data_IF_392381513611
#
_entry.id   IF_392381513611
#
_cell.length_a   1.000
_cell.length_b   1.000
_cell.length_c   1.000
_cell.angle_alpha   90.00
_cell.angle_beta   90.00
_cell.angle_gamma   90.00
#
_symmetry.space_group_name_H-M   'P 1'
#
loop_
_entity.id
_entity.type
_entity.pdbx_description
1 polymer ?
#
# COMPACT_ATOMS: atom_id res chain seq x y z
N UNK A 1 45.67 43.07 8.80
CA UNK A 1 45.53 41.99 7.60
C UNK A 1 44.09 41.28 7.48
N UNK A 2 43.41 41.48 6.93
CA UNK A 2 41.83 41.52 7.22
C UNK A 2 41.45 39.60 7.42
N UNK A 3 40.37 39.36 8.21
CA UNK A 3 39.97 38.25 8.40
C UNK A 3 38.67 38.32 6.91
N UNK A 4 38.75 37.00 6.54
CA UNK A 4 37.37 37.03 5.40
C UNK A 4 36.99 35.40 6.03
N UNK A 5 36.10 35.08 6.53
CA UNK A 5 34.68 33.79 7.04
C UNK A 5 34.11 34.32 5.50
N UNK A 6 34.34 32.81 4.93
CA UNK A 6 32.87 32.80 4.03
C UNK A 6 31.69 31.75 4.59
N UNK A 7 30.68 32.13 4.12
CA UNK A 7 29.03 31.64 4.78
C UNK A 7 28.72 31.02 3.70
N UNK A 8 27.95 29.53 4.14
CA UNK A 8 26.88 29.01 3.65
C UNK A 8 26.99 28.11 2.44
N UNK A 9 25.81 26.86 2.90
CA UNK A 9 25.27 26.36 2.17
C UNK A 9 23.94 25.44 3.11
N UNK A 10 23.19 25.78 2.81
CA UNK A 10 22.30 25.41 3.72
C UNK A 10 21.32 23.70 3.92
N UNK A 11 21.05 23.32 4.74
CA UNK A 11 19.84 22.24 5.29
C UNK A 11 18.39 22.73 4.11
N UNK A 12 18.43 22.09 3.40
CA UNK A 12 16.71 21.80 2.94
C UNK A 12 16.01 20.63 3.59
N UNK A 13 15.36 20.90 4.73
CA UNK A 13 14.59 19.95 4.85
C UNK A 13 13.46 20.12 4.75
N UNK A 14 13.13 19.71 3.42
CA UNK A 14 11.13 19.96 2.51
C UNK A 14 10.46 19.60 3.08
N UNK A 15 10.23 20.79 4.19
CA UNK A 15 8.60 20.78 4.60
C UNK A 15 7.44 20.96 3.57
N UNK A 16 6.85 20.16 3.02
CA UNK A 16 5.35 20.84 2.14
C UNK A 16 4.23 20.02 2.65
N UNK A 17 3.03 20.98 3.34
CA UNK A 17 1.97 20.27 3.72
C UNK A 17 1.12 22.13 2.94
N UNK A 18 -0.11 21.16 3.26
CA UNK A 18 -1.36 22.40 3.07
C UNK A 18 -1.28 22.60 1.04
N UNK A 19 -2.47 22.43 0.73
CA UNK A 19 -3.24 23.42 -0.32
C UNK A 19 -5.15 22.26 0.22
N UNK A 20 -5.94 23.27 -0.07
CA UNK A 20 -7.50 23.25 0.62
C UNK A 20 -7.99 22.95 -0.79
N UNK A 21 -9.61 22.29 -0.82
CA UNK A 21 -10.80 21.90 -1.31
C UNK A 21 -11.27 22.51 -2.58
N UNK A 22 -12.31 22.14 -2.84
CA UNK A 22 -13.21 22.54 -3.38
C UNK A 22 -14.00 21.76 -5.02
N UNK A 23 -14.54 21.14 -4.93
CA UNK A 23 -15.94 21.47 -6.08
C UNK A 23 -16.90 20.06 -6.25
N UNK A 24 -18.24 19.99 -5.50
CA UNK A 24 -19.35 19.45 -6.15
C UNK A 24 -20.04 19.74 -7.06
N UNK A 25 -20.40 18.55 -8.15
CA UNK A 25 -21.70 18.45 -9.17
C UNK A 25 -22.72 17.27 -8.98
N UNK A 26 -23.64 17.47 -8.09
CA UNK A 26 -25.02 16.43 -8.15
C UNK A 26 -25.47 16.50 -9.85
N UNK A 27 -25.85 15.38 -10.35
CA UNK A 27 -27.24 14.81 -10.57
C UNK A 27 -27.26 14.85 -12.41
N UNK A 28 -27.52 13.97 -13.00
CA UNK A 28 -28.97 13.37 -13.68
C UNK A 28 -28.97 12.67 -15.06
N UNK A 29 -30.18 11.40 -14.51
CA UNK A 29 -30.03 10.32 -15.52
C UNK A 29 -31.08 10.73 -16.39
N UNK A 30 -31.82 10.64 -17.40
CA UNK A 30 -32.91 10.17 -17.86
C UNK A 30 -32.92 8.92 -18.62
N UNK A 31 -33.74 7.17 -17.80
CA UNK A 31 -34.64 6.77 -18.41
C UNK A 31 -34.13 6.40 -20.38
N UNK A 32 -33.95 5.11 -20.19
CA UNK A 32 -34.86 3.52 -21.29
C UNK A 32 -35.60 4.25 -22.49
N UNK A 33 -34.93 3.74 -23.47
CA UNK A 33 -35.57 2.60 -24.30
C UNK A 33 -34.33 1.47 -24.97
N UNK A 34 -35.13 -0.06 -24.72
CA UNK A 34 -34.50 -0.79 -25.50
C UNK A 34 -35.79 -1.25 -26.77
N UNK A 35 -35.28 -1.57 -28.07
CA UNK A 35 -35.51 -2.95 -27.63
C UNK A 35 -34.63 -3.75 -29.16
N UNK A 36 -34.12 -5.09 -29.08
CA UNK A 36 -34.40 -6.17 -29.77
C UNK A 36 -33.45 -7.17 -29.39
N UNK A 37 -34.32 -8.51 -29.37
CA UNK A 37 -34.12 -9.56 -28.81
C UNK A 37 -32.88 -9.93 -30.18
N UNK A 38 -31.80 -10.89 -29.74
CA UNK A 38 -30.59 -11.43 -30.85
C UNK A 38 -30.11 -12.69 -29.39
N UNK A 39 -31.14 -13.65 -29.63
CA UNK A 39 -30.38 -14.79 -29.24
C UNK A 39 -29.38 -15.35 -30.08
N UNK A 40 -27.87 -15.62 -29.17
CA UNK A 40 -26.77 -16.59 -29.26
C UNK A 40 -26.97 -17.35 -27.71
N UNK A 41 -27.07 -18.46 -28.18
CA UNK A 41 -27.08 -19.47 -27.01
C UNK A 41 -25.46 -19.67 -26.92
N UNK A 42 -24.99 -19.11 -25.98
CA UNK A 42 -23.53 -20.01 -25.22
C UNK A 42 -23.53 -20.32 -24.05
N UNK A 43 -23.00 -21.51 -24.21
CA UNK A 43 -22.70 -22.30 -22.87
C UNK A 43 -21.81 -21.89 -22.02
N UNK A 44 -22.47 -21.42 -20.70
CA UNK A 44 -21.53 -20.85 -19.63
C UNK A 44 -20.73 -21.82 -19.21
N UNK A 45 -19.80 -22.00 -19.31
CA UNK A 45 -18.53 -22.08 -18.23
C UNK A 45 -19.07 -22.67 -16.71
N UNK A 46 -18.69 -23.84 -15.82
CA UNK A 46 -19.32 -23.36 -14.08
C UNK A 46 -18.51 -21.99 -13.75
N UNK A 47 -19.81 -21.56 -13.00
CA UNK A 47 -19.62 -21.16 -12.20
C UNK A 47 -18.51 -20.96 -11.02
N UNK A 48 -17.29 -20.28 -10.85
CA UNK A 48 -16.46 -20.45 -9.72
C UNK A 48 -17.27 -19.61 -8.64
N UNK A 49 -17.50 -20.47 -7.77
CA UNK A 49 -17.92 -19.95 -6.52
C UNK A 49 -16.82 -19.37 -5.42
N UNK A 50 -16.52 -17.85 -5.99
CA UNK A 50 -15.71 -16.99 -5.09
C UNK A 50 -16.21 -17.27 -3.60
N UNK A 51 -15.52 -18.16 -2.85
CA UNK A 51 -16.00 -18.03 -1.44
C UNK A 51 -16.20 -16.69 -0.81
N UNK A 52 -17.02 -16.74 0.13
CA UNK A 52 -16.70 -15.93 1.03
C UNK A 52 -15.43 -15.64 1.45
N UNK A 53 -14.64 -14.28 0.77
CA UNK A 53 -13.69 -14.14 1.38
C UNK A 53 -14.05 -13.50 2.87
N UNK A 54 -13.26 -14.26 4.15
CA UNK A 54 -13.43 -13.34 5.30
C UNK A 54 -12.91 -12.06 5.59
N UNK A 55 -13.89 -10.82 5.69
CA UNK A 55 -13.31 -9.26 5.97
C UNK A 55 -12.59 -9.70 7.17
N UNK A 56 -11.61 -9.57 7.95
CA UNK A 56 -11.73 -9.55 9.21
C UNK A 56 -12.24 -8.21 9.71
N UNK A 57 -13.73 -8.22 10.14
CA UNK A 57 -14.10 -7.17 10.81
C UNK A 57 -13.38 -6.06 12.10
N UNK A 58 -11.90 -5.88 12.09
CA UNK A 58 -11.49 -5.80 12.87
C UNK A 58 -11.22 -4.17 12.58
N UNK A 59 -11.39 -2.90 12.90
CA UNK A 59 -10.85 -1.57 12.70
C UNK A 59 -9.56 -1.67 11.85
N UNK A 60 -9.21 -1.24 10.80
CA UNK A 60 -7.60 -0.84 10.14
C UNK A 60 -6.87 -2.05 10.16
N UNK A 61 -7.11 -3.22 10.41
CA UNK A 61 -6.65 -4.75 10.24
C UNK A 61 -6.00 -4.83 8.47
N UNK A 62 -7.23 -4.69 8.13
CA UNK A 62 -7.43 -4.59 6.40
C UNK A 62 -6.67 -3.42 5.95
N UNK A 63 -5.72 -3.40 5.12
CA UNK A 63 -5.03 -2.33 4.14
C UNK A 63 -5.45 -1.81 2.88
N UNK A 64 -5.41 -2.98 2.34
CA UNK A 64 -5.84 -2.93 1.14
C UNK A 64 -5.90 -4.52 0.51
N UNK A 65 -7.41 -4.24 -0.16
CA UNK A 65 -7.76 -5.46 -0.63
C UNK A 65 -8.72 -4.59 -2.17
N UNK A 66 -8.54 -5.44 -3.34
CA UNK A 66 -8.66 -4.51 -4.57
C UNK A 66 -9.08 -2.92 -4.41
N UNK A 67 -9.01 -2.55 -3.04
CA UNK A 67 -8.84 -1.18 -2.64
C UNK A 67 -8.79 -1.21 -1.41
N UNK A 68 -8.13 0.03 -1.01
CA UNK A 68 -8.10 0.70 0.31
C UNK A 68 -9.40 0.47 0.88
N UNK A 69 -9.10 0.21 2.25
CA UNK A 69 -9.55 0.07 3.10
C UNK A 69 -9.74 0.01 4.60
N UNK A 70 -10.64 0.24 5.91
CA UNK A 70 -11.32 0.55 7.07
C UNK A 70 -10.23 2.19 7.07
N UNK A 71 -10.25 2.85 6.23
CA UNK A 71 -10.13 4.11 6.65
C UNK A 71 -8.62 4.24 6.42
N UNK A 72 -7.66 3.54 5.28
CA UNK A 72 -6.56 3.82 4.86
C UNK A 72 -6.71 4.63 3.76
N UNK A 73 -5.82 5.87 3.55
CA UNK A 73 -5.75 6.69 3.13
C UNK A 73 -4.31 6.37 2.06
N UNK A 74 -4.07 6.88 0.78
CA UNK A 74 -2.56 6.59 -0.20
C UNK A 74 -2.12 7.88 -0.17
N UNK A 75 -0.60 7.61 0.44
CA UNK A 75 0.08 8.69 0.81
C UNK A 75 1.55 8.49 0.66
N UNK A 76 1.21 7.64 -0.75
CA UNK A 76 2.61 7.60 -1.19
C UNK A 76 3.14 8.99 -2.17
N UNK A 77 4.59 8.52 -2.40
CA UNK A 77 5.50 9.79 -2.86
C UNK A 77 6.24 8.91 -3.87
N UNK A 78 6.00 7.43 -4.88
CA UNK A 78 6.71 6.98 -5.78
C UNK A 78 5.00 7.27 -6.61
N UNK A 79 5.66 6.84 -8.00
CA UNK A 79 4.20 7.28 -9.05
C UNK A 79 3.84 5.53 -9.02
N UNK A 80 2.47 5.15 -8.78
CA UNK A 80 1.74 4.10 -8.44
C UNK A 80 0.32 4.38 -9.68
N UNK A 81 -0.28 2.98 -9.31
CA UNK A 81 -1.82 2.67 -10.03
C UNK A 81 -2.14 1.98 -8.78
N UNK A 82 -3.18 2.36 -7.98
CA UNK A 82 -3.96 1.42 -6.93
C UNK A 82 -5.22 0.64 -7.57
N UNK A 83 -5.63 0.27 -9.11
CA UNK A 83 -6.63 -0.40 -9.63
C UNK A 83 -5.95 -0.96 -11.06
N UNK A 84 -4.90 -1.40 -10.78
CA UNK A 84 -3.96 -2.61 -12.10
C UNK A 84 -4.96 -3.86 -11.91
N UNK A 85 -5.25 -3.99 -13.02
CA UNK A 85 -5.45 -5.72 -13.58
C UNK A 85 -4.83 -6.32 -13.59
N UNK A 86 -3.20 -6.13 -14.18
CA UNK A 86 -2.77 -7.41 -14.91
C UNK A 86 -2.35 -8.55 -14.13
N UNK A 87 -2.08 -8.23 -13.32
CA UNK A 87 -1.27 -9.38 -12.01
C UNK A 87 -2.19 -9.61 -10.92
N UNK A 88 -3.57 -9.18 -10.52
CA UNK A 88 -4.25 -9.09 -9.67
C UNK A 88 -5.39 -10.09 -9.79
N UNK A 89 -5.47 -11.81 -10.36
CA UNK A 89 -6.34 -12.53 -10.84
C UNK A 89 -6.57 -13.21 -9.65
N UNK A 90 -8.04 -13.10 -9.13
CA UNK A 90 -9.10 -12.09 -9.73
C UNK A 90 -8.99 -11.03 -9.09
N UNK A 91 -9.14 -9.70 -9.29
CA UNK A 91 -9.11 -8.67 -8.08
C UNK A 91 -7.85 -7.34 -9.26
N UNK A 92 -7.32 -6.45 -8.09
CA UNK A 92 -6.72 -5.24 -8.53
C UNK A 92 -5.45 -4.80 -7.39
N UNK A 93 -4.59 -5.16 -8.22
CA UNK A 93 -3.60 -4.83 -6.88
C UNK A 93 -2.49 -3.47 -7.56
N UNK A 94 -2.11 -3.10 -6.42
CA UNK A 94 -1.06 -1.39 -6.77
C UNK A 94 0.05 -1.95 -7.61
N UNK A 95 0.09 -1.41 -8.83
CA UNK A 95 1.73 -1.26 -9.60
C UNK A 95 2.33 0.04 -9.21
N UNK A 96 3.30 -0.53 -8.66
CA UNK A 96 4.06 1.01 -8.14
C UNK A 96 5.82 0.94 -9.25
N UNK A 97 6.05 2.04 -9.35
CA UNK A 97 7.05 2.75 -10.62
C UNK A 97 7.93 3.54 -9.32
N UNK A 98 8.53 3.27 -8.47
CA UNK A 98 9.49 4.04 -7.27
C UNK A 98 10.94 3.99 -8.56
N UNK A 99 11.42 5.40 -8.04
CA UNK A 99 12.76 5.74 -8.61
C UNK A 99 13.41 5.65 -6.95
N UNK A 100 14.36 6.27 -6.79
CA UNK A 100 15.51 6.79 -5.68
C UNK A 100 14.32 6.97 -4.38
N UNK A 101 14.19 6.25 -3.68
CA UNK A 101 13.96 6.11 -2.23
C UNK A 101 12.64 6.82 -2.02
N UNK A 102 11.96 6.70 -3.41
CA UNK A 102 10.24 6.62 -3.66
C UNK A 102 9.74 5.45 -2.54
N UNK A 103 8.31 5.71 -2.13
CA UNK A 103 7.61 4.52 -1.57
C UNK A 103 5.90 4.67 -2.18
N UNK A 104 5.48 3.45 -2.34
CA UNK A 104 4.23 3.40 -1.86
C UNK A 104 3.55 3.47 -0.43
N UNK A 105 3.15 4.22 -0.08
CA UNK A 105 2.50 4.71 1.53
C UNK A 105 1.43 4.51 1.55
N UNK A 106 0.65 4.12 2.71
CA UNK A 106 -0.62 4.15 3.77
C UNK A 106 -0.81 5.14 4.63
N UNK A 107 -1.32 5.97 4.99
CA UNK A 107 -1.89 6.75 6.45
C UNK A 107 -3.00 5.91 6.77
N UNK A 108 -3.27 6.28 8.22
CA UNK A 108 -4.47 5.91 9.01
C UNK A 108 -4.40 7.01 10.06
N UNK A 109 -5.52 7.44 10.33
CA UNK A 109 -5.96 7.76 11.85
C UNK A 109 -5.22 6.84 13.09
N UNK A 110 -4.55 7.62 14.33
CA UNK A 110 -3.99 6.75 15.15
C UNK A 110 -4.74 5.32 15.31
N UNK A 111 -3.87 4.40 15.25
CA UNK A 111 -4.52 2.83 15.13
C UNK A 111 -3.64 2.66 16.53
N UNK A 112 -4.52 1.57 16.95
CA UNK A 112 -3.61 0.46 17.52
C UNK A 112 -3.65 -0.70 17.16
N UNK A 113 -1.96 -1.05 17.12
CA UNK A 113 -1.63 -1.98 16.84
C UNK A 113 -1.43 -3.39 17.86
N UNK A 114 -2.12 -2.96 18.75
CA UNK A 114 -1.68 -3.86 20.08
C UNK A 114 -1.74 -5.31 19.86
N UNK A 115 -3.52 -5.38 19.29
CA UNK A 115 -3.70 -6.85 18.72
C UNK A 115 -3.24 -7.81 17.87
N UNK A 116 -2.12 -7.25 16.90
CA UNK A 116 -1.51 -8.06 16.03
C UNK A 116 0.37 -8.41 16.00
N UNK A 117 1.06 -8.99 15.62
CA UNK A 117 1.91 -9.73 15.66
C UNK A 117 2.53 -9.10 14.31
N UNK A 118 1.88 -9.22 13.33
CA UNK A 118 2.82 -8.85 11.35
C UNK A 118 1.77 -8.16 11.17
N UNK A 119 2.20 -7.98 9.65
CA UNK A 119 2.01 -7.09 8.84
C UNK A 119 2.38 -8.01 7.82
N UNK A 120 1.08 -8.77 7.08
CA UNK A 120 1.48 -9.61 5.66
C UNK A 120 1.35 -8.82 4.01
N UNK A 121 1.87 -8.87 3.65
CA UNK A 121 0.65 -8.59 2.31
C UNK A 121 1.70 -9.68 0.87
N UNK A 122 1.42 -9.39 -0.14
CA UNK A 122 1.40 -10.14 -1.75
C UNK A 122 2.32 -9.08 -2.57
N UNK A 123 3.43 -9.60 -2.68
CA UNK A 123 4.18 -8.46 -3.98
C UNK A 123 4.88 -9.39 -4.76
N UNK A 124 5.17 -8.52 -6.11
CA UNK A 124 5.55 -9.17 -7.43
C UNK A 124 6.46 -8.37 -8.05
N UNK A 125 7.81 -9.30 -8.16
CA UNK A 125 8.55 -8.37 -9.41
C UNK A 125 8.67 -8.09 -10.43
N UNK A 126 7.34 -8.17 -10.66
CA UNK A 126 6.98 -7.72 -12.46
C UNK A 126 7.88 -8.63 -13.10
N UNK A 127 7.76 -8.00 -14.62
CA UNK A 127 8.64 -9.46 -15.47
C UNK A 127 10.21 -9.54 -15.45
N UNK A 128 10.74 -8.66 -14.25
CA UNK A 128 12.43 -8.75 -14.49
C UNK A 128 12.60 -9.20 -13.08
N UNK A 129 11.87 -8.48 -12.49
CA UNK A 129 11.93 -9.20 -10.66
C UNK A 129 13.58 -8.43 -10.15
N UNK A 130 14.14 -8.60 -9.36
CA UNK A 130 15.35 -7.66 -8.64
C UNK A 130 15.04 -6.23 -7.90
N UNK A 131 14.32 -6.02 -7.56
CA UNK A 131 13.62 -5.28 -6.64
C UNK A 131 14.37 -5.18 -5.37
N UNK A 132 14.94 -4.06 -4.20
CA UNK A 132 15.24 -4.50 -3.46
C UNK A 132 14.79 -3.04 -2.58
N UNK A 133 13.85 -3.57 -1.83
CA UNK A 133 12.78 -3.19 -1.06
C UNK A 133 13.10 -2.74 0.85
N UNK A 134 12.44 -1.79 1.56
CA UNK A 134 12.49 -2.20 2.77
C UNK A 134 11.06 -1.68 2.99
N UNK A 135 10.02 -2.29 4.37
CA UNK A 135 9.19 -1.51 5.30
C UNK A 135 9.78 -0.98 6.09
N UNK A 136 8.85 -0.01 6.39
CA UNK A 136 8.99 0.90 7.35
C UNK A 136 7.60 1.43 7.80
N UNK A 137 7.58 1.67 8.99
CA UNK A 137 5.98 1.80 9.97
C UNK A 137 6.38 3.46 10.89
N UNK A 138 5.42 3.97 10.83
CA UNK A 138 5.27 5.44 11.42
C UNK A 138 4.53 5.91 12.52
N UNK A 139 5.09 5.79 13.95
CA UNK A 139 3.72 6.03 15.00
C UNK A 139 4.15 7.49 15.79
N UNK A 140 3.22 7.84 16.72
CA UNK A 140 3.00 8.98 17.42
C UNK A 140 2.06 10.42 17.24
N UNK A 141 2.12 10.98 17.16
CA UNK A 141 1.53 12.30 17.10
C UNK A 141 1.60 12.99 15.90
N UNK A 142 1.02 14.26 15.35
CA UNK A 142 1.55 15.18 14.62
C UNK A 142 2.56 16.35 15.24
N UNK A 143 2.78 16.17 16.40
CA UNK A 143 3.67 16.63 17.02
C UNK A 143 4.87 15.96 17.52
N UNK A 144 4.95 14.69 17.90
CA UNK A 144 6.01 14.15 18.09
C UNK A 144 5.65 12.67 16.94
N UNK A 145 6.25 12.65 15.76
CA UNK A 145 6.23 11.82 14.67
C UNK A 145 7.44 11.06 14.75
N UNK A 146 7.62 9.60 14.62
CA UNK A 146 8.57 8.25 15.25
C UNK A 146 8.68 7.85 13.62
N UNK A 147 9.57 7.49 13.30
CA UNK A 147 9.74 6.16 12.63
C UNK A 147 9.90 5.11 13.01
N UNK A 148 9.38 3.76 12.95
CA UNK A 148 9.98 2.68 13.59
C UNK A 148 11.62 1.94 12.79
N UNK A 149 11.99 0.62 12.71
CA UNK A 149 12.70 0.35 12.52
C UNK A 149 12.65 -0.18 10.87
N UNK A 150 13.69 -0.13 9.66
CA UNK A 150 13.69 -0.31 8.61
C UNK A 150 13.91 -1.93 8.73
N UNK A 151 12.95 -2.57 7.86
CA UNK A 151 12.71 -3.93 7.74
C UNK A 151 13.15 -4.30 6.23
N UNK A 152 14.34 -4.90 5.79
CA UNK A 152 14.89 -5.42 4.35
C UNK A 152 13.92 -6.19 3.98
N UNK A 153 13.33 -5.89 2.83
CA UNK A 153 13.22 -7.69 2.29
C UNK A 153 13.85 -8.20 1.27
N UNK A 154 13.84 -9.49 0.91
CA UNK A 154 14.34 -10.10 0.08
C UNK A 154 14.13 -9.39 -1.21
N UNK A 155 15.44 -9.69 -2.03
CA UNK A 155 15.29 -9.11 -3.31
C UNK A 155 13.85 -9.98 -4.08
N UNK A 156 12.95 -9.07 -4.83
CA UNK A 156 11.81 -9.80 -5.61
C UNK A 156 11.92 -10.60 -6.74
N UNK A 157 11.74 -12.06 -7.09
CA UNK A 157 11.93 -12.90 -8.03
C UNK A 157 11.49 -11.92 -8.92
N UNK A 158 11.24 -12.43 -10.38
CA UNK A 158 10.75 -12.43 -11.81
C UNK A 158 9.19 -13.07 -11.47
N UNK A 159 8.12 -12.58 -12.42
CA UNK A 159 7.07 -13.38 -12.52
C UNK A 159 6.36 -14.07 -11.30
N UNK A 160 6.75 -14.09 -10.41
CA UNK A 160 5.89 -14.66 -9.18
C UNK A 160 5.20 -13.85 -8.03
N UNK A 161 4.45 -14.41 -7.64
CA UNK A 161 3.83 -13.33 -6.34
C UNK A 161 4.27 -14.46 -5.34
N UNK A 162 4.92 -13.18 -4.54
CA UNK A 162 4.67 -13.74 -2.67
C UNK A 162 4.55 -13.13 -1.85
N UNK A 163 3.87 -13.87 -0.38
CA UNK A 163 3.56 -13.21 0.53
C UNK A 163 4.68 -12.74 1.44
N UNK A 164 5.08 -11.98 1.54
CA UNK A 164 5.87 -11.23 2.73
C UNK A 164 5.13 -11.06 3.98
N UNK A 165 5.81 -11.70 5.18
CA UNK A 165 5.66 -11.06 6.67
C UNK A 165 6.51 -10.30 7.32
N UNK A 166 5.83 -9.20 7.71
CA UNK A 166 6.56 -8.57 8.64
C UNK A 166 6.47 -8.81 10.07
N UNK A 167 7.63 -9.08 10.81
CA UNK A 167 6.88 -9.00 12.54
C UNK A 167 6.70 -7.46 12.95
N UNK A 168 5.70 -7.03 13.83
CA UNK A 168 5.51 -5.65 14.18
C UNK A 168 7.21 -5.56 14.90
N UNK A 169 7.60 -6.41 15.97
CA UNK A 169 8.55 -6.37 16.63
C UNK A 169 9.97 -6.28 15.80
N UNK A 170 9.92 -6.40 14.58
CA UNK A 170 10.82 -6.06 13.41
C UNK A 170 11.10 -4.81 13.26
N UNK A 171 9.90 -4.17 13.22
CA UNK A 171 9.70 -2.85 12.91
C UNK A 171 9.43 -1.65 14.06
N UNK A 172 10.08 -1.88 14.95
CA UNK A 172 9.67 -1.45 16.75
C UNK A 172 8.22 -0.86 16.61
N UNK A 173 7.42 -1.64 16.37
CA UNK A 173 5.75 -1.03 16.37
C UNK A 173 5.03 -1.95 17.25
N UNK A 174 5.63 -3.14 17.55
CA UNK A 174 4.78 -3.74 18.53
C UNK A 174 4.49 -3.61 19.75
N UNK A 175 2.80 -3.50 20.27
CA UNK A 175 2.50 -2.78 21.26
C UNK A 175 2.24 -1.20 21.45
N UNK A 176 2.11 -0.95 19.97
CA UNK A 176 1.78 0.50 19.91
C UNK A 176 -0.02 0.79 19.62
N UNK A 177 -0.23 1.81 20.15
CA UNK A 177 -1.73 2.30 20.06
C UNK A 177 -1.58 3.27 19.17
N UNK A 178 -0.81 4.00 18.56
CA UNK A 178 -0.61 5.26 18.09
C UNK A 178 0.24 4.76 16.22
N UNK A 179 -0.15 3.90 15.45
CA UNK A 179 0.41 3.64 14.58
C UNK A 179 -0.23 4.70 13.64
N UNK A 180 0.53 5.35 13.13
CA UNK A 180 -0.19 6.57 11.79
C UNK A 180 0.05 6.15 10.24
N UNK A 181 1.17 5.50 10.08
CA UNK A 181 1.51 4.63 8.62
C UNK A 181 2.25 3.63 8.44
N UNK A 182 2.64 3.43 7.16
CA UNK A 182 3.32 1.89 7.07
C UNK A 182 3.60 2.39 5.30
N UNK A 183 4.88 2.23 5.07
CA UNK A 183 5.31 2.27 3.78
C UNK A 183 6.14 1.13 3.02
N UNK A 184 6.35 0.69 2.14
CA UNK A 184 7.20 -0.15 1.28
C UNK A 184 7.80 1.02 0.20
N UNK A 185 9.69 1.09 0.61
CA UNK A 185 10.28 1.98 -0.04
C UNK A 185 11.60 0.87 -1.05
N UNK A 186 11.97 1.95 -1.81
CA UNK A 186 12.70 1.64 -2.56
C UNK A 186 14.49 1.79 -1.60
N UNK A 187 15.31 0.94 -1.60
CA UNK A 187 16.18 0.43 -0.50
C UNK A 187 17.36 1.35 -0.63
N UNK A 188 17.84 1.21 -2.11
CA UNK A 188 19.66 1.43 -2.36
C UNK A 188 19.69 2.95 -3.13
N UNK A 189 18.50 3.44 -3.21
CA UNK A 189 18.97 5.21 -4.34
C UNK A 189 18.81 4.53 -5.73
N UNK A 190 18.43 3.33 -6.23
CA UNK A 190 18.14 3.69 -7.35
C UNK A 190 16.75 3.66 -8.29
N UNK A 191 16.54 3.91 -9.34
CA UNK A 191 15.47 3.57 -9.71
C UNK A 191 15.13 2.00 -10.39
N UNK A 192 13.69 1.44 -10.02
CA UNK A 192 12.98 0.16 -9.43
C UNK A 192 12.66 0.09 -11.14
N UNK A 193 12.30 -1.20 -11.83
CA UNK A 193 11.49 -1.71 -12.28
C UNK A 193 10.50 -2.29 -12.17
N UNK A 194 9.03 -1.65 -12.39
CA UNK A 194 7.84 -2.29 -11.91
C UNK A 194 7.45 -2.88 -11.00
N UNK A 195 6.93 -3.21 -9.97
CA UNK A 195 6.77 -4.11 -9.10
C UNK A 195 5.02 -4.02 -8.41
N UNK A 196 4.69 -4.79 -7.95
CA UNK A 196 2.96 -5.16 -7.32
C UNK A 196 2.79 -5.02 -6.05
N UNK A 197 1.78 -5.36 -5.66
CA UNK A 197 1.76 -5.27 -3.82
C UNK A 197 0.21 -5.36 -4.14
N UNK A 198 -0.55 -6.49 -3.30
CA UNK A 198 -1.80 -6.61 -3.11
C UNK A 198 -1.73 -7.64 -1.76
N UNK A 199 -3.02 -7.92 -1.31
CA UNK A 199 -3.51 -8.75 0.18
C UNK A 199 -3.20 -7.96 1.20
N UNK A 200 -2.50 -6.34 1.60
CA UNK A 200 -2.44 -6.16 2.43
C UNK A 200 -3.13 -5.76 3.77
N UNK A 201 -2.57 -6.43 5.05
CA UNK A 201 -3.39 -6.72 6.72
C UNK A 201 -2.51 -6.86 7.66
N UNK A 202 -2.82 -6.46 8.97
CA UNK A 202 -2.45 -6.30 10.12
C UNK A 202 -2.51 -7.75 10.37
N UNK A 203 -2.38 -8.91 10.69
CA UNK A 203 -2.43 -9.99 11.11
C UNK A 203 -2.40 -10.66 12.60
N UNK A 204 -3.63 -11.23 13.68
CA UNK A 204 -3.04 -12.15 15.59
C UNK A 204 -2.63 -13.01 15.09
N UNK A 205 -2.18 -12.73 16.75
CA UNK A 205 -1.29 -14.49 16.76
C UNK A 205 -2.29 -15.04 16.14
N UNK A 206 -1.75 -16.18 15.33
CA UNK A 206 -2.72 -17.65 15.34
C UNK A 206 -3.70 -17.39 13.95
N UNK A 207 -3.49 -15.83 13.31
CA UNK A 207 -4.37 -15.81 12.28
C UNK A 207 -4.09 -16.25 10.71
N UNK A 208 -4.40 -16.99 9.89
CA UNK A 208 -3.96 -16.99 8.54
C UNK A 208 -4.45 -16.12 7.95
N UNK A 209 -3.59 -15.32 6.99
CA UNK A 209 -4.25 -14.84 5.95
C UNK A 209 -5.41 -15.55 5.10
N UNK A 210 -6.45 -14.89 4.50
CA UNK A 210 -7.71 -16.08 3.78
C UNK A 210 -6.98 -16.80 2.78
N UNK A 211 -6.36 -17.52 2.45
CA UNK A 211 -6.18 -18.34 1.14
C UNK A 211 -7.54 -16.77 0.24
N UNK A 212 -6.57 -16.62 -1.02
CA UNK A 212 -6.95 -15.90 -2.11
C UNK A 212 -7.77 -17.03 -2.79
#
# INVERSE_FOLDING_TARGET
MRIILKPLGAVVVGSAMVILAIMAVRGRQPGESNPAVATSSVTAPPSLSAGPKMASADPGAVVYDDALKNGWGDFSWAKHDTADTKRSAPGRCIRVESKQFEAVAFNHAPLSVAPYDRITFRIHGGDKGGQRLKVVAQYGSDKDVKNGTEHLLPTLASDEWKTVTVTLESLGIAGKNNVTSFWIQEGYGVTLTPYFVDDMRFLRPNETAPDS
#
